data_IF_094406819529
#
_entry.id   IF_094406819529
#
_cell.length_a   1.000
_cell.length_b   1.000
_cell.length_c   1.000
_cell.angle_alpha   90.00
_cell.angle_beta   90.00
_cell.angle_gamma   90.00
#
_symmetry.space_group_name_H-M   'P 1'
#
loop_
_entity.id
_entity.type
_entity.pdbx_description
1 polymer ?
#
# COMPACT_ATOMS: atom_id res chain seq x y z
N UNK A 1 9.50 -5.44 5.58
CA UNK A 1 8.36 -4.70 6.18
C UNK A 1 7.41 -3.53 5.95
N UNK A 2 8.83 -2.86 4.85
CA UNK A 2 8.50 -1.50 4.07
C UNK A 2 7.78 -2.43 2.81
N UNK A 3 7.74 -3.64 2.39
CA UNK A 3 7.04 -4.41 1.30
C UNK A 3 5.26 -4.56 2.25
N UNK A 4 5.38 -4.68 2.96
CA UNK A 4 3.68 -4.74 3.75
C UNK A 4 3.23 -3.56 3.67
N UNK A 5 4.09 -2.47 4.25
CA UNK A 5 3.35 -0.93 4.25
C UNK A 5 3.11 -0.60 2.86
N UNK A 6 3.87 -0.71 1.61
CA UNK A 6 3.60 -0.31 0.46
C UNK A 6 2.74 -0.99 -0.02
N UNK A 7 2.28 -2.38 0.42
CA UNK A 7 1.07 -3.27 -0.01
C UNK A 7 -0.12 -2.40 0.53
N UNK A 8 -0.43 -2.23 1.72
CA UNK A 8 -1.47 -1.93 2.15
C UNK A 8 -1.66 -0.39 1.48
N UNK A 9 -1.18 0.15 1.53
CA UNK A 9 -1.39 2.25 0.93
C UNK A 9 -1.63 1.50 -0.51
N UNK A 10 -1.10 0.66 -1.20
CA UNK A 10 -1.69 0.75 -2.57
C UNK A 10 -2.82 0.28 -2.51
N UNK A 11 -3.37 -0.42 -1.97
CA UNK A 11 -4.78 -0.96 -1.35
C UNK A 11 -5.65 -0.25 -1.25
N UNK A 12 -5.45 0.42 -0.36
CA UNK A 12 -6.03 1.76 0.19
C UNK A 12 -6.33 2.95 -0.58
N UNK A 13 -5.63 3.12 -1.51
CA UNK A 13 -5.46 4.31 -2.98
C UNK A 13 -6.13 3.55 -4.39
N UNK A 14 -5.87 2.71 -4.46
CA UNK A 14 -6.41 1.64 -5.57
C UNK A 14 -8.12 1.27 -4.95
N UNK A 15 -8.50 0.85 -3.96
CA UNK A 15 -10.07 0.36 -3.84
C UNK A 15 -10.52 1.21 -2.75
N UNK A 16 -11.09 2.53 -3.07
CA UNK A 16 -11.48 3.31 -1.52
C UNK A 16 -12.85 3.39 -1.40
N UNK A 17 -13.44 1.93 -2.06
CA UNK A 17 -14.54 1.39 -1.20
C UNK A 17 -16.03 1.97 -2.49
N UNK A 18 -16.00 2.95 -3.00
CA UNK A 18 -16.92 3.32 -4.52
C UNK A 18 -17.41 2.52 -5.11
N UNK A 19 -16.97 1.18 -5.75
CA UNK A 19 -17.30 0.30 -6.29
C UNK A 19 -18.26 -0.91 -5.86
N UNK A 20 -18.59 -0.51 -4.25
CA UNK A 20 -18.83 -1.88 -3.56
C UNK A 20 -18.55 -2.65 -2.89
N UNK A 21 -17.00 -2.94 -3.11
CA UNK A 21 -16.16 -3.27 -1.96
C UNK A 21 -15.78 -2.80 -0.73
N UNK A 22 -15.16 -3.28 0.35
CA UNK A 22 -14.97 -2.61 1.88
C UNK A 22 -13.82 -1.77 1.40
N UNK A 23 -14.16 -0.22 2.17
CA UNK A 23 -13.16 0.52 2.22
C UNK A 23 -12.12 -0.01 3.07
N UNK A 24 -10.44 0.34 2.52
CA UNK A 24 -9.61 -0.70 3.04
C UNK A 24 -8.33 0.68 3.66
N UNK A 25 -9.09 1.67 3.83
CA UNK A 25 -8.42 2.64 4.38
C UNK A 25 -7.63 2.58 5.63
N UNK A 26 -6.32 3.35 5.80
CA UNK A 26 -5.59 2.95 6.91
C UNK A 26 -6.26 4.24 8.04
N UNK A 27 -5.67 3.75 9.01
CA UNK A 27 -6.20 4.81 10.26
C UNK A 27 -5.32 5.38 11.21
N UNK A 28 -5.59 6.03 12.37
CA UNK A 28 -4.34 6.28 13.16
C UNK A 28 -4.50 5.42 14.39
N UNK A 29 -5.18 4.26 13.96
CA UNK A 29 -6.01 3.42 15.37
C UNK A 29 -5.28 1.99 15.33
N UNK A 30 -4.95 1.10 16.10
CA UNK A 30 -4.81 0.18 16.65
C UNK A 30 -6.23 -0.69 16.91
N UNK A 31 -6.88 -2.05 16.82
CA UNK A 31 -7.67 -2.26 17.03
C UNK A 31 -8.68 -1.96 16.68
N UNK A 32 -9.13 -2.15 15.29
CA UNK A 32 -10.26 -1.60 14.75
C UNK A 32 -11.64 -2.15 15.01
N UNK A 33 -11.51 -3.22 16.14
CA UNK A 33 -13.07 -4.11 15.94
C UNK A 33 -13.32 -5.03 14.31
N UNK A 34 -14.52 -4.75 14.24
CA UNK A 34 -15.33 -5.43 12.63
C UNK A 34 -14.99 -4.03 11.50
N UNK A 35 -14.52 -2.93 12.05
CA UNK A 35 -14.45 -1.66 10.83
C UNK A 35 -13.24 -2.30 9.68
N UNK A 36 -13.45 -2.31 9.08
CA UNK A 36 -12.54 -2.65 7.55
C UNK A 36 -11.03 -1.85 7.58
N UNK A 37 -10.62 -0.84 8.30
CA UNK A 37 -9.55 0.16 8.55
C UNK A 37 -8.26 -1.40 8.48
N UNK A 38 -7.28 -0.85 7.61
CA UNK A 38 -5.88 -1.46 7.48
C UNK A 38 -4.61 -0.98 8.08
N UNK A 39 -4.97 -1.57 9.31
CA UNK A 39 -3.31 -0.84 10.13
C UNK A 39 -3.44 0.93 10.28
N UNK A 40 -2.21 1.04 11.20
CA UNK A 40 -2.16 2.78 11.54
C UNK A 40 -1.14 3.32 10.44
N UNK A 41 -1.72 4.30 9.48
CA UNK A 41 -1.24 5.19 8.42
C UNK A 41 0.38 5.77 8.80
N UNK A 42 0.85 6.16 10.21
CA UNK A 42 1.99 6.92 10.63
C UNK A 42 2.83 5.77 10.57
N UNK A 43 2.18 4.45 10.92
CA UNK A 43 3.29 3.06 11.00
C UNK A 43 3.78 2.60 9.77
N UNK A 44 2.85 2.67 8.99
CA UNK A 44 3.13 2.25 7.23
C UNK A 44 3.91 2.98 6.67
N UNK A 45 3.62 4.34 6.88
CA UNK A 45 4.22 5.65 6.05
C UNK A 45 6.68 5.34 6.75
N UNK A 46 6.37 5.29 8.40
CA UNK A 46 7.50 4.70 9.01
C UNK A 46 8.32 3.19 8.04
N UNK A 47 7.84 2.31 8.31
CA UNK A 47 7.70 1.09 7.64
C UNK A 47 8.17 1.49 6.36
N UNK A 48 7.61 2.04 5.53
CA UNK A 48 8.10 2.08 4.08
C UNK A 48 9.62 3.17 3.98
N UNK A 49 9.84 4.32 4.45
CA UNK A 49 10.74 5.00 5.10
C UNK A 49 11.94 4.37 5.41
N UNK A 50 11.86 3.65 6.33
CA UNK A 50 13.09 2.80 6.93
C UNK A 50 13.43 1.55 6.05
N UNK A 51 12.43 0.75 4.99
CA UNK A 51 12.44 -0.12 4.01
C UNK A 51 12.48 -0.18 3.13
N UNK A 52 13.05 0.73 1.93
CA UNK A 52 13.17 0.87 0.43
C UNK A 52 12.77 -0.61 -0.16
N UNK A 53 12.26 -0.20 -1.37
CA UNK A 53 12.00 -1.59 -2.17
C UNK A 53 13.13 -2.09 -2.65
N UNK A 54 13.06 -3.22 -2.49
CA UNK A 54 14.30 -4.23 -2.87
C UNK A 54 13.75 -4.60 -4.68
N UNK A 55 15.10 -5.45 -4.85
CA UNK A 55 15.12 -5.88 -6.65
C UNK A 55 13.71 -7.05 -7.06
N UNK A 56 14.14 -7.79 -5.80
CA UNK A 56 12.65 -8.85 -5.68
C UNK A 56 11.12 -7.89 -6.01
N UNK A 57 10.98 -6.99 -5.19
CA UNK A 57 10.07 -6.01 -4.75
C UNK A 57 9.47 -5.46 -6.34
N UNK A 58 10.58 -4.87 -7.18
CA UNK A 58 10.71 -4.20 -8.44
C UNK A 58 10.41 -5.28 -9.57
N UNK A 59 10.96 -6.15 -9.45
CA UNK A 59 10.93 -7.70 -10.41
C UNK A 59 9.29 -8.19 -10.09
N UNK A 60 8.86 -8.37 -8.81
CA UNK A 60 7.47 -9.02 -9.08
C UNK A 60 6.27 -7.63 -9.66
N UNK A 61 6.71 -6.11 -9.18
CA UNK A 61 5.85 -4.90 -9.85
C UNK A 61 6.15 -4.92 -11.50
N UNK A 62 7.00 -5.58 -11.86
CA UNK A 62 6.97 -5.99 -13.30
C UNK A 62 6.33 -7.36 -14.16
N UNK A 63 6.51 -8.19 -13.37
CA UNK A 63 5.57 -9.19 -13.98
C UNK A 63 4.44 -9.14 -13.86
N UNK A 64 3.90 -8.52 -12.82
CA UNK A 64 2.34 -8.43 -12.58
C UNK A 64 2.19 -7.17 -13.41
N UNK A 65 2.88 -6.11 -13.88
CA UNK A 65 2.50 -5.25 -14.85
C UNK A 65 2.46 -6.04 -16.21
N UNK A 66 3.48 -6.19 -16.53
CA UNK A 66 3.56 -7.00 -17.86
C UNK A 66 2.71 -8.28 -18.14
N UNK A 67 2.34 -9.34 -17.35
CA UNK A 67 1.68 -10.40 -17.25
C UNK A 67 0.66 -10.85 -17.20
N UNK A 68 0.10 -10.07 -16.07
CA UNK A 68 -1.48 -10.31 -15.18
C UNK A 68 -1.84 -9.49 -14.78
N UNK A 69 -1.93 -8.01 -14.35
CA UNK A 69 -2.80 -6.92 -14.45
C UNK A 69 -3.04 -5.39 -14.90
N UNK A 70 -1.41 -5.59 -15.31
CA UNK A 70 -1.47 -4.39 -16.13
C UNK A 70 -1.52 -2.89 -15.61
N UNK A 71 -1.37 -3.45 -13.98
CA UNK A 71 -1.15 -1.71 -13.00
C UNK A 71 -0.15 -2.25 -12.66
N UNK A 72 0.38 -1.02 -12.07
CA UNK A 72 2.40 -0.93 -11.43
C UNK A 72 1.23 -0.60 -9.80
N UNK A 73 1.85 -0.86 -8.72
CA UNK A 73 1.96 -0.74 -7.42
C UNK A 73 3.16 0.84 -7.73
N UNK A 74 2.50 1.84 -7.46
CA UNK A 74 3.19 3.02 -7.83
C UNK A 74 4.33 3.33 -6.15
N UNK A 75 4.10 3.06 -5.31
CA UNK A 75 4.76 2.97 -4.01
C UNK A 75 6.34 2.01 -4.52
N UNK A 76 5.87 1.05 -4.96
CA UNK A 76 7.14 0.36 -5.13
C UNK A 76 7.76 1.21 -6.32
N UNK A 77 7.49 1.80 -7.13
CA UNK A 77 8.67 3.13 -8.16
C UNK A 77 8.87 3.94 -7.49
N UNK A 78 8.07 4.40 -6.63
CA UNK A 78 7.63 5.95 -6.40
C UNK A 78 8.14 5.82 -4.75
N UNK A 79 9.01 5.65 -3.71
CA UNK A 79 8.15 5.05 -2.63
C UNK A 79 8.65 6.44 -2.00
N UNK A 80 8.81 7.56 -2.26
CA UNK A 80 8.74 9.04 -2.11
C UNK A 80 7.40 9.35 -1.81
N UNK A 81 6.24 8.94 -3.01
CA UNK A 81 4.89 9.26 -2.97
C UNK A 81 3.71 9.22 -1.66
N UNK A 82 4.22 8.15 -0.98
CA UNK A 82 3.99 7.85 0.69
C UNK A 82 3.38 8.92 1.46
N UNK A 83 4.63 10.02 0.80
CA UNK A 83 4.13 11.07 2.17
C UNK A 83 3.28 12.26 1.14
N UNK A 84 2.86 11.72 0.31
CA UNK A 84 1.48 12.44 -0.25
C UNK A 84 -0.06 11.87 0.22
N UNK A 85 0.51 10.76 0.36
CA UNK A 85 -1.43 10.58 1.06
C UNK A 85 -1.70 11.40 2.59
N UNK A 86 -2.83 11.34 2.53
CA UNK A 86 -3.35 12.54 3.84
C UNK A 86 -3.64 11.92 5.02
#
# INVERSE_FOLDING_TARGET
RGDVARMILYMAVRYEGDDGFADLEPNERVGNGSAPYMGKLSVLKAWNEADPPSAFEERRNEVIYDTYQHNRNPFIDHPEWVEAIW
#
